data_IF_204749589675
#
_entry.id   IF_204749589675
#
_cell.length_a   1.000
_cell.length_b   1.000
_cell.length_c   1.000
_cell.angle_alpha   90.00
_cell.angle_beta   90.00
_cell.angle_gamma   90.00
#
_symmetry.space_group_name_H-M   'P 1'
#
loop_
_entity.id
_entity.type
_entity.pdbx_description
1 polymer ?
#
# COMPACT_ATOMS: atom_id res chain seq x y z
N UNK A 1 -14.90 -20.51 -5.79
CA UNK A 1 -15.36 -18.93 -6.42
C UNK A 1 -15.33 -18.91 -7.76
N UNK A 2 -15.98 -18.84 -8.57
CA UNK A 2 -16.31 -18.06 -9.99
C UNK A 2 -15.66 -16.53 -9.95
N UNK A 3 -14.67 -15.87 -9.91
CA UNK A 3 -14.61 -14.71 -9.84
C UNK A 3 -14.34 -13.94 -11.28
N UNK A 4 -14.54 -14.98 -12.65
CA UNK A 4 -14.13 -13.97 -13.37
C UNK A 4 -15.10 -12.65 -14.48
N UNK A 5 -15.63 -12.15 -13.18
CA UNK A 5 -16.66 -10.67 -13.10
C UNK A 5 -16.24 -9.92 -12.13
N UNK A 6 -15.09 -10.00 -11.11
CA UNK A 6 -14.96 -9.18 -10.17
C UNK A 6 -13.99 -8.63 -10.15
N UNK A 7 -13.18 -7.94 -11.21
CA UNK A 7 -12.31 -7.04 -11.49
C UNK A 7 -12.48 -6.02 -11.01
N UNK A 8 -11.97 -5.88 -10.04
CA UNK A 8 -11.39 -4.09 -9.68
C UNK A 8 -10.50 -3.42 -10.28
N UNK A 9 -10.83 -2.34 -10.94
CA UNK A 9 -9.65 -1.48 -11.97
C UNK A 9 -9.22 -0.64 -10.67
N UNK A 10 -7.70 -0.93 -10.45
CA UNK A 10 -7.24 0.19 -10.05
C UNK A 10 -6.82 1.91 -10.94
N UNK A 11 -6.84 2.64 -10.58
CA UNK A 11 -6.92 4.14 -10.98
C UNK A 11 -5.09 4.28 -11.60
N UNK A 12 -4.06 3.78 -10.65
CA UNK A 12 -2.86 3.70 -10.82
C UNK A 12 -2.72 2.17 -11.25
N UNK A 13 -1.83 2.33 -12.25
CA UNK A 13 -0.66 0.90 -13.06
C UNK A 13 0.40 1.71 -13.20
N UNK A 14 1.33 1.02 -12.25
CA UNK A 14 2.72 0.71 -12.62
C UNK A 14 3.19 -0.48 -12.35
N UNK A 15 4.41 -1.26 -13.23
CA UNK A 15 4.59 -2.51 -13.12
C UNK A 15 5.89 -3.00 -12.99
N UNK A 16 5.68 -2.76 -11.89
CA UNK A 16 7.40 -2.95 -11.01
C UNK A 16 6.55 -4.42 -9.75
N UNK A 17 7.56 -5.18 -8.97
CA UNK A 17 7.34 -6.38 -8.24
C UNK A 17 6.78 -5.61 -6.84
N UNK A 18 5.41 -5.51 -6.76
CA UNK A 18 5.12 -4.74 -5.72
C UNK A 18 4.40 -5.62 -4.85
N UNK A 19 5.06 -5.43 -3.69
CA UNK A 19 4.62 -5.65 -1.94
C UNK A 19 2.97 -5.35 -1.92
N UNK A 20 2.23 -5.95 -1.63
CA UNK A 20 0.72 -5.34 -1.00
C UNK A 20 0.55 -6.37 -0.09
N UNK A 21 -0.92 -5.57 0.74
CA UNK A 21 -1.69 -6.29 1.75
C UNK A 21 -2.85 -5.48 2.29
N UNK A 22 -3.60 -6.07 2.71
CA UNK A 22 -4.43 -5.13 3.55
C UNK A 22 -4.31 -4.50 4.96
N UNK A 23 -4.84 -3.33 5.53
CA UNK A 23 -4.41 -3.15 6.62
C UNK A 23 -5.90 -3.39 7.92
N UNK A 24 -5.97 -3.10 8.48
CA UNK A 24 -7.33 -3.60 9.74
C UNK A 24 -8.26 -2.83 9.67
N UNK A 25 -8.28 -1.50 8.45
CA UNK A 25 -9.10 -0.97 8.66
C UNK A 25 -10.07 -1.19 6.67
N UNK A 26 -9.31 -2.41 6.49
CA UNK A 26 -9.69 -2.62 5.05
C UNK A 26 -9.65 -2.09 4.27
N UNK A 27 -8.76 -1.12 3.70
CA UNK A 27 -7.70 -0.21 2.98
C UNK A 27 -6.57 -1.15 2.20
N UNK A 28 -6.53 -1.01 0.84
CA UNK A 28 -5.73 -2.08 0.44
C UNK A 28 -4.32 -1.02 0.15
N UNK A 29 -3.30 -1.78 0.66
CA UNK A 29 -1.64 -0.97 0.31
C UNK A 29 -1.05 -1.86 -0.62
N UNK A 30 -0.17 -1.08 -1.15
CA UNK A 30 0.50 -0.97 -2.33
C UNK A 30 1.39 -0.56 -2.75
N UNK A 31 3.00 -1.31 -2.50
CA UNK A 31 3.78 -0.29 -2.68
C UNK A 31 4.41 0.84 -1.41
N UNK A 32 3.77 2.30 -1.74
CA UNK A 32 3.06 2.89 -0.57
C UNK A 32 2.02 3.67 -1.18
N UNK A 33 0.95 3.23 -2.26
CA UNK A 33 -0.28 3.66 -2.22
C UNK A 33 -1.50 2.94 -1.64
N UNK A 34 -2.35 3.91 -0.59
CA UNK A 34 -3.74 3.63 0.22
C UNK A 34 -4.30 3.42 -0.53
N UNK A 35 -5.60 2.81 -0.79
CA UNK A 35 -6.91 2.86 -1.42
C UNK A 35 -7.84 2.35 -0.53
N UNK A 36 -9.03 3.23 -0.91
CA UNK A 36 -10.48 2.83 -0.31
C UNK A 36 -10.96 1.81 -0.41
N UNK A 37 -11.02 0.49 -0.10
CA UNK A 37 -11.68 -0.47 -0.46
C UNK A 37 -13.80 -0.56 -1.18
N UNK A 38 -13.68 0.60 -0.28
CA UNK A 38 -15.18 1.22 -0.63
C UNK A 38 -15.87 1.69 -2.21
N UNK A 39 -16.04 0.63 -3.20
CA UNK A 39 -15.96 0.84 -4.38
C UNK A 39 -17.09 1.75 -5.12
N UNK A 40 -16.98 2.89 -5.88
CA UNK A 40 -18.07 2.63 -6.97
C UNK A 40 -17.32 2.37 -8.19
N UNK A 41 -18.67 1.61 -9.00
CA UNK A 41 -18.59 1.57 -10.36
C UNK A 41 -17.04 0.46 -10.33
N UNK A 42 -16.64 -0.36 -9.02
CA UNK A 42 -15.67 -1.49 -9.70
C UNK A 42 -14.16 -0.91 -10.00
N UNK A 43 -13.74 0.59 -9.48
CA UNK A 43 -12.75 1.21 -9.22
C UNK A 43 -11.94 1.50 -8.22
N UNK A 44 -11.06 1.33 -7.67
CA UNK A 44 -10.33 1.82 -6.13
C UNK A 44 -9.58 3.09 -6.80
N UNK A 45 -10.07 4.28 -5.84
CA UNK A 45 -9.26 5.57 -6.36
C UNK A 45 -7.89 5.84 -5.13
N UNK A 46 -6.44 5.82 -5.77
CA UNK A 46 -5.76 6.15 -4.95
C UNK A 46 -5.71 7.19 -3.57
N UNK A 47 -6.11 7.16 -2.49
CA UNK A 47 -6.05 7.90 -1.77
C UNK A 47 -4.79 8.86 -0.64
N UNK A 48 -3.73 8.01 -0.94
CA UNK A 48 -2.34 8.22 -0.49
C UNK A 48 -0.78 7.85 -1.20
N UNK A 49 -0.07 8.25 -0.97
CA UNK A 49 1.08 8.20 -1.81
C UNK A 49 2.02 8.59 -0.98
N UNK A 50 2.65 7.76 -1.01
CA UNK A 50 4.20 7.81 0.10
C UNK A 50 5.43 7.04 -1.54
N UNK A 51 6.50 8.15 -1.52
CA UNK A 51 7.64 7.61 -1.79
C UNK A 51 8.86 7.15 -0.52
N UNK A 52 9.24 5.97 -0.98
CA UNK A 52 10.28 5.26 -0.80
C UNK A 52 11.64 5.69 -1.01
N UNK A 53 12.34 6.62 0.11
CA UNK A 53 13.90 7.52 -0.24
C UNK A 53 14.66 6.49 -1.09
N UNK A 54 15.57 6.62 -2.16
CA UNK A 54 16.00 5.89 -3.06
C UNK A 54 17.29 5.03 -1.83
N UNK A 55 18.02 5.37 -0.70
CA UNK A 55 18.76 4.83 -0.54
C UNK A 55 17.63 3.16 0.86
N UNK A 56 16.27 3.04 0.08
CA UNK A 56 15.92 2.26 1.52
C UNK A 56 15.35 1.17 0.32
N UNK A 57 15.43 -0.04 0.86
CA UNK A 57 15.14 -1.62 0.28
C UNK A 57 13.63 -1.92 1.25
N UNK A 58 12.50 -1.87 0.46
CA UNK A 58 10.95 -2.22 0.94
C UNK A 58 11.28 -3.79 1.42
N UNK A 59 10.91 -4.02 2.85
CA UNK A 59 10.99 -5.58 3.04
C UNK A 59 9.60 -6.13 3.33
N UNK A 60 8.97 -5.20 3.74
CA UNK A 60 7.51 -5.76 3.77
C UNK A 60 6.88 -4.63 4.55
N UNK A 61 5.53 -4.86 4.14
CA UNK A 61 4.21 -3.96 4.77
C UNK A 61 3.53 -4.71 5.38
N UNK A 62 2.87 -4.77 6.85
CA UNK A 62 2.13 -5.17 8.20
C UNK A 62 0.85 -4.58 7.85
N UNK A 63 -0.21 -5.48 8.04
CA UNK A 63 -1.72 -5.48 8.39
C UNK A 63 -1.93 -3.86 9.21
N UNK A 64 -0.69 -3.87 10.37
CA UNK A 64 -0.99 -2.89 11.27
C UNK A 64 -0.05 -1.42 10.66
N UNK A 65 -0.48 -1.34 9.78
CA UNK A 65 0.35 0.30 9.08
C UNK A 65 1.47 0.46 9.44
N UNK A 66 2.40 -0.56 9.39
CA UNK A 66 3.78 -0.64 9.20
C UNK A 66 4.55 -0.98 8.14
N UNK A 67 5.41 -0.14 7.76
CA UNK A 67 6.16 -0.73 6.55
C UNK A 67 8.10 -0.65 7.36
N UNK A 68 8.16 -1.51 6.56
CA UNK A 68 9.86 -1.86 7.27
C UNK A 68 10.67 -1.77 5.87
N UNK A 69 11.29 -1.55 6.39
CA UNK A 69 12.48 -0.65 5.44
C UNK A 69 14.11 -1.36 5.83
N UNK A 70 14.85 -1.55 4.26
CA UNK A 70 16.39 -1.90 4.84
C UNK A 70 17.14 -0.99 4.22
N UNK A 71 17.93 -0.09 5.08
CA UNK A 71 19.34 0.73 4.77
C UNK A 71 20.14 0.49 5.71
N UNK A 72 21.94 0.73 4.83
CA UNK A 72 22.81 0.56 5.55
C UNK A 72 23.16 -0.50 6.76
N UNK A 73 22.87 -1.64 6.55
CA UNK A 73 22.79 -2.84 7.40
C UNK A 73 22.16 -3.10 9.03
N UNK A 74 20.83 -1.64 8.72
CA UNK A 74 19.38 -1.79 9.93
C UNK A 74 17.97 -1.92 9.15
N UNK A 75 17.21 -2.30 9.81
CA UNK A 75 16.00 -2.27 9.51
C UNK A 75 15.29 -1.19 10.35
N UNK A 76 14.63 -0.47 9.43
CA UNK A 76 13.67 0.54 9.88
C UNK A 76 12.18 0.07 9.85
N UNK A 77 11.55 0.91 11.48
CA UNK A 77 10.04 0.50 10.84
C UNK A 77 8.95 1.98 10.96
N UNK A 78 8.69 2.39 10.00
CA UNK A 78 7.58 3.22 9.60
C UNK A 78 6.28 3.22 9.87
N UNK A 79 5.48 4.14 10.16
CA UNK A 79 4.12 3.91 10.21
C UNK A 79 3.11 4.91 9.44
N UNK A 80 2.68 4.68 8.74
CA UNK A 80 1.67 4.90 7.56
C UNK A 80 0.92 6.07 7.42
N UNK A 81 0.10 5.61 9.42
CA UNK A 81 -0.54 6.58 9.54
C UNK A 81 -0.03 8.25 10.59
N UNK A 82 1.14 8.44 10.72
CA UNK A 82 2.04 9.62 11.34
C UNK A 82 1.82 10.62 10.60
N UNK A 83 1.38 10.95 8.94
CA UNK A 83 0.88 12.18 9.02
C UNK A 83 -0.59 12.26 8.83
N UNK A 84 -1.56 11.75 9.62
CA UNK A 84 -3.08 12.28 10.03
C UNK A 84 -2.62 13.04 10.47
N UNK A 85 -1.63 13.85 11.35
CA UNK A 85 -1.89 14.94 12.22
C UNK A 85 -0.93 16.00 11.80
N UNK A 86 -1.94 16.79 10.97
CA UNK A 86 -1.88 18.08 11.62
C UNK A 86 -3.16 19.09 10.61
#
# INVERSE_FOLDING_TARGET
>A
MNNRNKNIALDFYRPMHYYCTFNLEGEFIKIICIYSTQTKNNKWECMRFYEIPEDYELISISKYDKVYLFSNDHIYEWNINTERGV
#
